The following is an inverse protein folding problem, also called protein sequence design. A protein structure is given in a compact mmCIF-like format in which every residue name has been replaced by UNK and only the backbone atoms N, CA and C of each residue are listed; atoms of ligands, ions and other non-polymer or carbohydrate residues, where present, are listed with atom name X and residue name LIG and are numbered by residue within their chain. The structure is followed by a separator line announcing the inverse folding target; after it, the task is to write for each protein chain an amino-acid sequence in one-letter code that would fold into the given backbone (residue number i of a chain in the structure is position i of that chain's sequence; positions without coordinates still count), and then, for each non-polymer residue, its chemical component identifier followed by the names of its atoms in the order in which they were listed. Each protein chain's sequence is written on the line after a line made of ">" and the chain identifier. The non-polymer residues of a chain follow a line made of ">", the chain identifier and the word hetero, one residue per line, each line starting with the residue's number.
data_IF_884347529677
#
_entry.id   IF_884347529677
#
_cell.length_a   1.000
_cell.length_b   1.000
_cell.length_c   1.000
_cell.angle_alpha   90.00
_cell.angle_beta   90.00
_cell.angle_gamma   90.00
#
_symmetry.space_group_name_H-M   'P 1'
#
loop_
_entity.id
_entity.type
_entity.pdbx_description
1 polymer ?
#
# COMPACT_ATOMS: atom_id res chain seq x y z
N UNK A 1 12.85 17.49 -16.27
CA UNK A 1 12.74 17.56 -15.10
C UNK A 1 11.55 16.75 -15.17
N UNK A 2 11.79 14.94 -14.38
CA UNK A 2 10.33 14.21 -14.22
C UNK A 2 10.01 14.49 -12.92
N UNK A 3 8.20 15.18 -13.40
CA UNK A 3 7.72 15.99 -12.26
C UNK A 3 7.49 14.58 -11.55
N UNK A 4 7.59 14.17 -10.09
CA UNK A 4 6.77 13.26 -9.17
C UNK A 4 5.52 12.60 -8.95
N UNK A 5 4.80 12.80 -10.19
CA UNK A 5 3.09 12.82 -10.12
C UNK A 5 2.71 12.03 -10.73
N UNK A 6 3.29 10.95 -11.71
CA UNK A 6 3.31 10.29 -12.18
C UNK A 6 3.77 8.14 -11.51
N UNK A 7 3.21 7.65 -12.07
CA UNK A 7 3.59 5.93 -11.33
C UNK A 7 4.24 5.24 -12.79
N UNK A 8 5.68 5.50 -12.88
CA UNK A 8 6.47 5.07 -13.27
C UNK A 8 6.30 3.67 -13.77
N UNK A 9 7.09 2.31 -15.23
CA UNK A 9 6.93 1.11 -14.85
C UNK A 9 8.18 0.91 -15.30
N UNK A 10 8.79 0.02 -14.54
CA UNK A 10 10.27 -0.51 -15.34
C UNK A 10 9.72 -2.16 -15.21
N UNK A 11 10.21 -2.65 -16.09
CA UNK A 11 10.42 -4.29 -16.32
C UNK A 11 11.83 -4.73 -16.31
N UNK A 12 12.10 -5.58 -15.91
CA UNK A 12 13.10 -7.03 -15.45
C UNK A 12 13.20 -7.46 -16.51
N UNK A 13 14.35 -8.13 -17.06
CA UNK A 13 14.63 -9.59 -18.30
C UNK A 13 15.35 -10.77 -16.83
N UNK A 14 16.49 -10.24 -16.32
CA UNK A 14 17.19 -10.89 -14.93
C UNK A 14 16.96 -11.45 -13.68
N UNK A 15 15.88 -11.50 -13.49
CA UNK A 15 15.20 -11.61 -11.91
C UNK A 15 15.46 -10.02 -10.77
N UNK A 16 15.40 -9.09 -11.36
CA UNK A 16 15.32 -7.57 -11.36
C UNK A 16 16.89 -7.11 -11.14
N UNK A 17 17.94 -7.68 -11.56
CA UNK A 17 19.33 -7.13 -11.63
C UNK A 17 19.08 -5.92 -12.54
N UNK A 18 18.76 -6.05 -14.20
CA UNK A 18 18.79 -5.16 -13.98
C UNK A 18 17.06 -4.52 -14.81
N UNK A 19 16.96 -3.30 -14.72
CA UNK A 19 15.73 -2.92 -15.15
C UNK A 19 15.79 -2.01 -16.38
N UNK A 20 14.95 -1.91 -17.01
CA UNK A 20 14.66 -1.06 -18.36
C UNK A 20 12.91 -0.15 -17.89
N UNK A 21 13.30 0.81 -18.20
CA UNK A 21 11.93 2.03 -17.78
C UNK A 21 11.11 1.90 -19.06
N UNK A 22 9.47 1.64 -18.87
CA UNK A 22 8.79 1.74 -19.92
C UNK A 22 7.86 2.38 -20.15
N UNK A 23 7.83 3.30 -19.31
CA UNK A 23 7.11 4.71 -19.10
C UNK A 23 6.03 4.53 -17.72
N UNK A 24 5.22 5.53 -17.55
CA UNK A 24 4.07 5.82 -17.05
C UNK A 24 3.02 4.73 -17.21
N UNK A 25 2.31 4.94 -16.26
CA UNK A 25 0.96 3.92 -16.28
C UNK A 25 -0.09 4.75 -16.51
N UNK A 26 -0.70 4.01 -17.36
CA UNK A 26 -1.93 4.72 -18.14
C UNK A 26 -3.23 4.18 -17.62
N UNK A 27 -4.39 5.91 -17.34
CA UNK A 27 -5.32 4.97 -16.96
C UNK A 27 -5.19 5.81 -15.55
N UNK A 28 -4.83 6.27 -14.83
CA UNK A 28 -4.63 6.81 -13.49
C UNK A 28 -5.72 7.68 -13.30
N UNK A 29 -5.91 8.59 -14.20
CA UNK A 29 -6.80 10.33 -14.30
C UNK A 29 -7.81 9.44 -13.33
N UNK A 30 -7.69 10.28 -11.78
CA UNK A 30 -9.13 10.40 -10.82
C UNK A 30 -10.21 11.13 -10.90
N UNK A 31 -9.06 12.80 -11.46
CA UNK A 31 -10.10 14.24 -11.50
C UNK A 31 -9.14 15.23 -12.21
N UNK A 32 -10.23 15.89 -12.83
CA UNK A 32 -9.46 16.71 -14.12
C UNK A 32 -8.05 17.73 -13.36
N UNK A 33 -7.32 17.36 -14.40
CA UNK A 33 -6.07 18.29 -13.93
C UNK A 33 -4.85 17.31 -13.65
N UNK A 34 -3.40 17.45 -12.90
CA UNK A 34 -2.82 16.64 -12.72
C UNK A 34 -2.79 16.63 -10.95
N UNK A 35 -2.32 15.58 -10.86
CA UNK A 35 -2.59 15.28 -9.50
C UNK A 35 -1.32 14.02 -8.95
N UNK A 36 -1.22 14.20 -7.85
CA UNK A 36 0.01 13.25 -7.41
C UNK A 36 -0.29 12.06 -6.55
N UNK A 37 0.41 11.05 -7.30
CA UNK A 37 0.69 9.98 -6.79
C UNK A 37 1.70 9.12 -6.25
N UNK A 38 1.85 8.27 -5.10
CA UNK A 38 2.77 7.39 -5.22
C UNK A 38 2.61 6.44 -4.36
N UNK A 39 3.63 5.37 -3.99
CA UNK A 39 3.89 3.93 -3.14
C UNK A 39 2.63 2.80 -3.69
N UNK A 40 2.35 2.71 -5.08
CA UNK A 40 1.73 2.16 -5.55
C UNK A 40 2.08 0.45 -4.86
N UNK A 41 0.92 -0.26 -4.32
CA UNK A 41 1.05 -1.61 -3.83
C UNK A 41 0.31 -2.21 -4.72
N UNK A 42 0.69 -2.93 -5.46
CA UNK A 42 0.33 -4.36 -7.09
C UNK A 42 0.32 -5.46 -6.42
N UNK A 43 -0.67 -6.02 -6.64
CA UNK A 43 -1.13 -7.63 -6.06
C UNK A 43 -1.36 -7.94 -7.58
N UNK A 44 -1.08 -9.42 -8.07
CA UNK A 44 -1.65 -10.34 -8.56
C UNK A 44 -2.93 -11.04 -7.83
N UNK A 45 -4.45 -10.94 -7.78
CA UNK A 45 -5.10 -11.40 -7.02
C UNK A 45 -5.96 -13.16 -7.80
N UNK A 46 -5.93 -12.72 -9.10
CA UNK A 46 -6.48 -14.05 -9.54
C UNK A 46 -5.74 -14.38 -11.08
N UNK A 47 -6.10 -15.01 -11.78
CA UNK A 47 -5.31 -15.43 -13.09
C UNK A 47 -6.04 -14.24 -14.11
N UNK A 48 -5.10 -13.33 -14.65
CA UNK A 48 -4.69 -12.14 -15.25
C UNK A 48 -5.19 -10.94 -14.92
N UNK A 49 -6.19 -11.20 -13.28
CA UNK A 49 -6.12 -9.45 -12.95
C UNK A 49 -4.73 -8.95 -12.30
N UNK A 50 -4.85 -8.04 -12.08
CA UNK A 50 -3.85 -7.16 -10.83
C UNK A 50 -4.56 -5.75 -10.19
N UNK A 51 -4.50 -5.96 -9.05
CA UNK A 51 -5.01 -4.85 -8.18
C UNK A 51 -4.07 -3.94 -7.98
N UNK A 52 -4.33 -2.59 -7.82
CA UNK A 52 -3.54 -1.24 -7.48
C UNK A 52 -3.77 -0.83 -6.59
N UNK A 53 -3.24 -0.68 -5.12
CA UNK A 53 -3.88 0.32 -4.44
C UNK A 53 -2.54 1.65 -4.01
N UNK A 54 -3.11 3.07 -4.47
CA UNK A 54 -1.92 3.91 -4.70
C UNK A 54 -2.58 5.23 -3.61
N UNK A 55 -1.17 6.21 -3.01
CA UNK A 55 -1.62 6.91 -2.50
C UNK A 55 -1.85 8.16 -3.25
N UNK A 56 -2.87 8.77 -3.38
CA UNK A 56 -3.65 10.04 -4.24
C UNK A 56 -3.43 11.46 -3.00
N UNK A 57 -2.98 12.65 -3.81
CA UNK A 57 -3.56 13.65 -3.12
C UNK A 57 -3.82 14.56 -4.54
N UNK A 58 -4.96 15.39 -4.39
CA UNK A 58 -5.45 16.40 -5.63
C UNK A 58 -3.94 17.35 -5.65
N UNK A 59 -4.20 17.77 -7.09
CA UNK A 59 -2.91 18.86 -7.38
C UNK A 59 -1.30 18.22 -7.25
N UNK A 60 -0.84 19.16 -8.23
CA UNK A 60 0.56 19.14 -8.07
C UNK A 60 0.63 19.57 -6.41
N UNK A 61 1.37 19.01 -5.52
CA UNK A 61 2.15 19.67 -4.73
C UNK A 61 3.20 20.30 -4.15
N UNK A 62 3.07 21.60 -3.73
CA UNK A 62 4.60 22.25 -3.28
C UNK A 62 5.16 21.35 -1.50
N UNK A 63 4.10 20.92 -0.94
CA UNK A 63 4.01 20.80 0.60
C UNK A 63 3.14 19.71 0.78
N UNK A 64 3.57 18.50 1.39
CA UNK A 64 2.33 17.39 1.92
C UNK A 64 1.56 17.62 2.51
N UNK A 65 0.61 18.22 2.62
CA UNK A 65 -0.26 18.73 3.44
C UNK A 65 -1.63 18.22 2.35
N UNK A 66 -3.32 18.49 3.57
CA UNK A 66 -3.99 18.41 3.00
C UNK A 66 -4.43 16.75 2.64
N UNK A 67 -5.92 16.33 2.67
CA UNK A 67 -6.49 15.27 2.36
C UNK A 67 -5.49 14.31 1.67
N UNK A 68 -5.35 13.17 1.76
CA UNK A 68 -4.55 12.10 1.40
C UNK A 68 -5.76 10.78 1.14
N UNK A 69 -5.92 9.48 0.16
CA UNK A 69 -6.88 8.53 0.13
C UNK A 69 -5.94 7.73 -0.59
N UNK A 70 -6.63 6.08 -0.38
CA UNK A 70 -5.49 5.07 -1.17
C UNK A 70 -6.80 5.09 -2.03
N UNK A 71 -6.61 5.09 -3.41
CA UNK A 71 -7.36 4.93 -4.66
C UNK A 71 -7.02 3.53 -4.93
N UNK A 72 -8.18 2.66 -5.53
CA UNK A 72 -8.31 1.40 -6.53
C UNK A 72 -8.55 1.17 -7.77
N UNK A 73 -7.43 0.73 -8.36
CA UNK A 73 -7.19 0.23 -9.59
C UNK A 73 -7.39 -1.11 -10.13
N UNK A 74 -7.83 -1.29 -10.99
CA UNK A 74 -7.30 -2.98 -11.70
C UNK A 74 -7.04 -2.76 -13.15
N UNK A 75 -6.46 -3.75 -13.45
CA UNK A 75 -5.12 -3.98 -14.61
C UNK A 75 -5.69 -5.46 -15.20
N UNK A 76 -5.72 -5.87 -16.52
CA UNK A 76 -5.43 -7.28 -17.39
C UNK A 76 -3.87 -7.11 -17.59
N UNK A 77 -2.90 -6.26 -18.24
CA UNK A 77 -1.60 -5.94 -18.84
C UNK A 77 -0.79 -5.22 -17.57
N UNK A 78 -1.18 -4.75 -16.34
CA UNK A 78 0.03 -3.80 -15.74
C UNK A 78 0.00 -2.85 -16.07
N UNK A 79 -0.42 -2.14 -17.16
CA UNK A 79 0.55 -0.57 -17.69
C UNK A 79 -1.02 -0.28 -18.34
N UNK A 80 -2.56 -0.21 -18.29
CA UNK A 80 -3.48 0.14 -18.19
C UNK A 80 -4.42 -0.24 -17.32
N UNK A 81 -4.87 1.22 -16.17
CA UNK A 81 -5.18 0.97 -14.92
C UNK A 81 -6.46 1.45 -15.59
N UNK A 82 -7.56 0.52 -14.40
CA UNK A 82 -9.24 1.07 -14.58
C UNK A 82 -9.61 1.22 -13.22
N UNK A 83 -10.14 2.08 -13.21
CA UNK A 83 -10.68 2.80 -11.69
C UNK A 83 -11.32 2.09 -11.12
N UNK A 84 -11.73 1.90 -9.85
CA UNK A 84 -12.73 0.91 -9.10
C UNK A 84 -13.17 2.07 -8.09
N UNK A 85 -12.23 2.24 -7.19
CA UNK A 85 -12.80 3.02 -5.85
C UNK A 85 -11.95 3.73 -5.10
N UNK A 86 -12.67 4.69 -4.46
CA UNK A 86 -11.65 5.37 -3.64
C UNK A 86 -12.12 4.85 -1.78
N UNK A 87 -10.91 4.39 -1.39
CA UNK A 87 -11.04 3.34 -0.15
C UNK A 87 -11.85 4.34 1.16
N UNK A 88 -13.08 3.85 1.67
CA UNK A 88 -13.07 4.48 3.07
C UNK A 88 -12.93 3.08 4.19
N UNK A 89 -11.41 4.10 4.75
CA UNK A 89 -10.71 3.66 5.67
C UNK A 89 -11.32 4.36 6.95
N UNK A 90 -11.90 5.02 7.30
CA UNK A 90 -12.44 6.33 8.43
C UNK A 90 -11.51 7.09 8.75
N UNK A 91 -10.81 7.06 7.38
CA UNK A 91 -9.91 8.96 7.84
C UNK A 91 -9.86 9.09 6.39
N UNK A 92 -9.36 10.71 6.45
CA UNK A 92 -9.47 11.58 5.47
C UNK A 92 -7.90 11.69 5.01
N UNK A 93 -6.91 10.71 5.27
CA UNK A 93 -5.20 10.81 5.30
C UNK A 93 -4.74 9.53 5.51
N UNK A 94 -4.96 8.66 4.83
CA UNK A 94 -4.91 6.89 4.69
C UNK A 94 -3.57 6.94 3.37
N UNK A 95 -2.60 6.26 3.67
CA UNK A 95 -1.76 6.24 2.60
C UNK A 95 -0.26 4.79 2.66
N UNK A 96 0.40 4.78 1.55
CA UNK A 96 1.43 3.41 1.70
C UNK A 96 0.88 2.20 1.81
N UNK A 97 0.34 1.97 1.17
CA UNK A 97 -0.90 0.62 1.08
C UNK A 97 0.12 -0.73 1.14
N UNK A 98 0.24 -1.69 1.89
CA UNK A 98 0.72 -3.00 1.77
C UNK A 98 -0.41 -3.91 1.97
N UNK A 99 -0.41 -5.01 0.76
CA UNK A 99 -1.75 -6.03 0.68
C UNK A 99 -0.87 -7.48 0.84
N UNK A 100 -1.72 -8.47 1.91
CA UNK A 100 -0.83 -9.67 1.64
C UNK A 100 -2.05 -10.49 2.28
N UNK A 101 -2.36 -12.10 1.74
CA UNK A 101 -3.06 -12.42 1.93
C UNK A 101 -3.12 -13.27 3.59
N UNK A 102 -4.58 -13.23 4.28
CA UNK A 102 -4.56 -13.86 5.57
C UNK A 102 -4.54 -15.29 5.62
N UNK A 103 -4.20 -16.07 6.61
CA UNK A 103 -3.60 -17.38 6.95
C UNK A 103 -4.39 -18.36 6.34
N UNK A 104 -5.86 -18.16 6.90
CA UNK A 104 -6.99 -19.07 6.97
C UNK A 104 -7.43 -19.55 5.40
N UNK A 105 -6.91 -18.21 4.41
CA UNK A 105 -7.71 -18.36 3.00
C UNK A 105 -8.72 -17.30 2.45
N UNK A 106 -8.85 -16.73 3.58
CA UNK A 106 -10.35 -16.52 3.69
C UNK A 106 -10.04 -14.80 3.05
N UNK A 107 -9.10 -14.40 2.65
CA UNK A 107 -9.13 -12.62 2.01
C UNK A 107 -8.21 -12.43 2.20
N UNK A 108 -7.87 -11.15 2.19
CA UNK A 108 -6.17 -10.33 2.27
C UNK A 108 -6.60 -9.19 3.72
N UNK A 109 -5.73 -8.91 4.11
CA UNK A 109 -4.99 -7.64 4.71
C UNK A 109 -4.67 -6.59 3.96
N UNK A 110 -4.80 -5.44 4.25
CA UNK A 110 -4.35 -4.40 4.00
C UNK A 110 -3.67 -3.92 5.18
N UNK A 111 -2.34 -3.36 5.39
CA UNK A 111 -1.79 -2.14 5.94
C UNK A 111 -1.52 -0.47 5.59
N UNK A 112 -1.61 0.09 6.34
CA UNK A 112 -1.64 1.68 5.82
C UNK A 112 -1.21 2.59 6.66
N UNK A 113 -0.75 3.21 6.42
CA UNK A 113 -0.13 4.60 7.19
C UNK A 113 -1.59 5.38 7.55
N UNK A 114 -2.27 5.97 8.29
CA UNK A 114 -2.90 7.27 9.03
C UNK A 114 -2.40 8.06 9.54
N UNK A 115 -2.16 9.34 9.00
CA UNK A 115 -1.68 10.23 9.46
C UNK A 115 -2.44 11.17 10.48
N UNK A 116 -3.45 11.00 10.31
CA UNK A 116 -4.75 11.72 11.21
C UNK A 116 -4.62 11.17 12.63
N UNK A 117 -4.14 9.39 12.52
CA UNK A 117 -4.05 8.78 13.79
C UNK A 117 -2.54 8.49 14.24
N UNK A 118 -1.76 9.91 14.56
CA UNK A 118 -0.42 9.90 14.71
C UNK A 118 0.37 9.26 13.79
N UNK A 119 0.33 8.74 12.68
CA UNK A 119 1.15 8.78 11.38
C UNK A 119 1.65 6.80 11.74
N UNK A 120 0.37 6.43 12.68
CA UNK A 120 0.22 4.60 13.03
C UNK A 120 -0.07 3.80 11.14
N UNK A 121 0.55 2.69 11.76
CA UNK A 121 0.09 1.40 10.76
C UNK A 121 -1.14 1.35 10.99
N UNK A 122 -1.80 1.17 10.41
CA UNK A 122 -3.76 0.75 10.81
C UNK A 122 -3.72 -0.93 9.57
N UNK A 123 -4.85 -1.75 10.08
CA UNK A 123 -5.44 -2.85 9.28
C UNK A 123 -6.38 -2.42 8.42
N UNK A 124 -6.76 -2.84 7.46
CA UNK A 124 -7.81 -3.31 6.74
C UNK A 124 -8.02 -4.77 6.25
N UNK A 125 -8.93 -5.48 6.69
CA UNK A 125 -9.57 -6.83 5.78
C UNK A 125 -10.36 -7.07 4.51
N UNK A 126 -10.29 -7.70 3.92
CA UNK A 126 -11.16 -7.56 2.24
C UNK A 126 -11.28 -9.39 2.31
N UNK A 127 -12.58 -9.76 1.94
CA UNK A 127 -13.01 -10.68 1.24
C UNK A 127 -12.45 -11.23 -0.53
N UNK A 128 -12.31 -9.75 -0.94
CA UNK A 128 -12.81 -10.04 -2.15
C UNK A 128 -11.48 -8.64 -3.21
N UNK A 129 -10.66 -7.82 -2.24
CA UNK A 129 -9.74 -6.76 -2.65
C UNK A 129 -11.09 -5.94 -3.01
N UNK A 130 -12.03 -5.76 -2.97
CA UNK A 130 -13.28 -4.42 -3.89
C UNK A 130 -13.14 -3.84 -2.01
N UNK A 131 -14.04 -4.57 -1.30
CA UNK A 131 -14.76 -4.12 0.15
C UNK A 131 -13.31 -4.37 1.20
N UNK A 132 -13.43 -3.41 2.00
CA UNK A 132 -12.18 -3.47 3.42
C UNK A 132 -13.49 -2.61 4.26
N UNK A 133 -13.09 -3.66 5.47
CA UNK A 133 -13.41 -3.52 6.75
C UNK A 133 -11.96 -3.12 7.83
N UNK A 134 -12.19 -1.63 8.19
CA UNK A 134 -10.83 -0.91 8.91
C UNK A 134 -10.81 -2.34 10.38
N UNK A 135 -9.91 -2.65 10.30
CA UNK A 135 -9.47 -3.12 11.83
C UNK A 135 -8.86 -2.02 13.09
N UNK A 136 -7.81 -2.85 13.92
CA UNK A 136 -7.30 -2.14 14.88
C UNK A 136 -6.09 -1.67 14.42
N UNK A 137 -5.15 -0.36 15.03
CA UNK A 137 -3.64 -0.46 14.27
C UNK A 137 -2.78 -1.77 14.78
N UNK A 138 -2.26 -1.80 13.60
CA UNK A 138 -0.79 -3.05 14.06
C UNK A 138 0.39 -3.04 14.68
N UNK A 139 0.75 -1.62 14.40
CA UNK A 139 1.77 -1.18 15.82
C UNK A 139 1.10 0.33 16.53
N UNK A 140 1.01 0.25 17.79
CA UNK A 140 0.94 1.74 18.31
C UNK A 140 2.20 2.70 19.19
N UNK A 141 3.32 1.98 19.18
CA UNK A 141 4.05 2.64 19.99
C UNK A 141 5.17 3.66 19.62
N UNK A 142 4.94 4.13 18.07
CA UNK A 142 5.83 5.16 17.14
C UNK A 142 4.85 5.67 16.09
N UNK A 143 5.09 6.42 15.48
CA UNK A 143 4.44 6.66 14.25
C UNK A 143 5.69 6.46 13.15
N UNK A 144 5.43 5.67 11.75
CA UNK A 144 6.26 4.83 10.92
C UNK A 144 5.09 5.38 9.35
N UNK A 145 6.13 4.96 8.52
CA UNK A 145 6.17 4.87 7.11
C UNK A 145 6.02 4.20 6.20
N UNK A 146 5.39 3.86 4.90
CA UNK A 146 5.72 2.71 4.04
C UNK A 146 5.63 1.03 4.65
N UNK A 147 4.83 0.73 5.19
CA UNK A 147 4.69 -0.98 5.46
C UNK A 147 4.90 -1.60 4.75
N UNK A 148 5.66 -2.54 4.43
CA UNK A 148 5.66 -3.78 3.70
C UNK A 148 5.69 -5.39 4.58
N UNK A 149 5.04 -6.22 4.09
CA UNK A 149 4.74 -7.18 4.63
C UNK A 149 5.02 -8.42 3.89
N UNK A 150 5.67 -9.61 4.31
CA UNK A 150 6.35 -10.80 3.98
C UNK A 150 6.34 -12.03 4.99
N UNK A 151 6.71 -12.98 4.41
CA UNK A 151 6.74 -14.32 5.24
C UNK A 151 7.87 -14.66 5.00
N UNK A 152 9.49 -14.63 5.68
CA UNK A 152 10.27 -15.63 5.65
C UNK A 152 10.25 -16.77 6.12
N UNK A 153 10.29 -18.03 5.82
CA UNK A 153 10.11 -19.19 6.43
C UNK A 153 8.25 -19.16 7.00
N UNK A 154 7.66 -19.52 8.33
CA UNK A 154 7.10 -19.52 8.85
C UNK A 154 6.40 -18.12 9.84
N UNK A 155 7.28 -17.28 9.24
CA UNK A 155 7.06 -16.15 10.48
C UNK A 155 6.41 -14.78 9.31
N UNK A 156 5.16 -14.00 9.64
CA UNK A 156 4.61 -13.10 9.53
C UNK A 156 5.91 -11.90 10.13
N UNK A 157 6.43 -10.93 9.05
CA UNK A 157 7.16 -10.04 8.74
C UNK A 157 6.62 -8.46 8.49
N UNK A 158 6.65 -7.53 8.90
CA UNK A 158 6.62 -6.08 8.55
C UNK A 158 7.42 -5.23 9.04
N UNK A 159 8.23 -4.88 7.82
CA UNK A 159 9.00 -3.75 7.57
C UNK A 159 8.50 -2.36 7.98
N UNK A 160 8.92 -0.91 8.35
CA UNK A 160 8.33 0.42 8.03
C UNK A 160 9.52 1.24 8.12
N UNK A 161 9.67 2.40 7.77
CA UNK A 161 10.73 3.29 8.00
C UNK A 161 9.64 3.91 9.00
N UNK A 162 10.78 4.22 10.05
CA UNK A 162 10.18 5.07 11.62
C UNK A 162 11.10 6.38 11.66
N UNK A 163 11.43 6.82 10.32
CA UNK A 163 12.55 8.06 10.35
C UNK A 163 13.94 7.76 11.33
N UNK A 164 13.77 6.99 11.93
CA UNK A 164 15.44 6.32 12.51
C UNK A 164 16.09 5.34 11.78
N UNK A 165 15.74 4.86 10.31
CA UNK A 165 16.09 3.28 10.24
C UNK A 165 15.03 2.74 9.83
N UNK A 166 15.06 1.76 9.35
CA UNK A 166 14.24 0.70 9.19
C UNK A 166 13.91 -0.29 10.58
N UNK A 167 12.81 -0.48 10.44
CA UNK A 167 11.87 -1.00 11.99
C UNK A 167 11.37 -2.63 11.06
N UNK A 168 11.50 -3.76 12.06
CA UNK A 168 11.28 -4.91 11.48
C UNK A 168 10.35 -5.33 12.79
N UNK A 169 8.98 -5.82 12.64
CA UNK A 169 8.48 -6.16 13.97
C UNK A 169 7.10 -7.40 13.27
N UNK A 170 6.49 -8.54 14.03
CA UNK A 170 5.64 -8.95 14.06
C UNK A 170 4.35 -8.13 13.89
N UNK A 171 3.87 -8.09 12.69
CA UNK A 171 2.40 -7.31 12.75
C UNK A 171 1.52 -8.27 13.83
N UNK A 172 1.22 -7.50 14.89
CA UNK A 172 0.41 -7.29 16.21
C UNK A 172 -0.95 -8.20 15.53
N UNK A 173 -1.51 -7.95 14.31
CA UNK A 173 -2.78 -8.55 14.29
C UNK A 173 -2.56 -10.19 13.56
N UNK A 174 -1.60 -10.72 12.87
CA UNK A 174 -1.55 -12.25 12.97
C UNK A 174 -1.63 -12.88 13.72
N UNK A 175 -1.34 -12.63 15.25
CA UNK A 175 -0.79 -13.44 16.67
C UNK A 175 -1.92 -12.90 17.60
N UNK A 176 -3.04 -13.61 17.84
CA UNK A 176 -3.88 -13.49 18.49
C UNK A 176 -3.00 -13.63 19.88
N UNK A 177 -2.70 -12.41 21.04
CA UNK A 177 -2.19 -12.56 22.30
C UNK A 177 -0.78 -13.28 22.31
N UNK A 178 0.52 -12.63 21.23
CA UNK A 178 1.74 -12.62 21.92
C UNK A 178 2.42 -11.61 21.18
N UNK A 179 2.41 -10.36 22.74
CA UNK A 179 2.97 -9.20 22.31
C UNK A 179 4.65 -9.38 22.66
N UNK A 180 5.28 -9.67 21.86
CA UNK A 180 6.82 -9.41 22.17
C UNK A 180 7.60 -9.07 21.13
N UNK A 181 8.26 -7.58 21.31
CA UNK A 181 9.49 -7.25 20.59
C UNK A 181 10.57 -8.20 19.94
N UNK A 182 9.83 -9.19 19.00
CA UNK A 182 11.22 -10.06 18.76
C UNK A 182 10.86 -9.53 17.09
N UNK A 183 12.00 -8.64 16.95
CA UNK A 183 12.48 -8.95 15.57
C UNK A 183 12.39 -10.10 14.82
N UNK A 184 11.54 -9.98 13.83
CA UNK A 184 11.48 -11.39 12.65
C UNK A 184 12.36 -11.49 11.74
#
# INVERSE_FOLDING_TARGET
>A
MTNPDDIGVAVSADEGRTWTYRGIAEGLEYAPGRMTYWAPEVIAADVGTYHMYVSYLPGVRDSWTGDAQLLHYVSGDRLRWEFRSALDLGSDRVIDATVYPLPDGRGRRMWFKDERDHSRIHTADSPDLHTWTRGAPAVTDQPQEGPTVFRPADAYCMMTDNWNGLSSTAPRTWTPGRASRTSC
#
